data_IF_020625175366
#
_entry.id   IF_020625175366
#
_cell.length_a   1.000
_cell.length_b   1.000
_cell.length_c   1.000
_cell.angle_alpha   90.00
_cell.angle_beta   90.00
_cell.angle_gamma   90.00
#
_symmetry.space_group_name_H-M   'P 1'
#
loop_
_entity.id
_entity.type
_entity.pdbx_description
1 polymer ?
#
# COMPACT_ATOMS: atom_id res chain seq x y z
N UNK A 1 -41.62 2.74 25.40
CA UNK A 1 -42.40 2.31 24.02
C UNK A 1 -41.73 1.58 23.51
N UNK A 2 -41.81 0.51 22.99
CA UNK A 2 -40.93 -0.14 22.39
C UNK A 2 -41.62 -0.58 21.47
N UNK A 3 -40.98 -0.59 19.75
CA UNK A 3 -41.28 -0.47 18.34
C UNK A 3 -40.81 -2.25 17.92
N UNK A 4 -42.97 -2.57 17.65
CA UNK A 4 -42.53 -3.75 16.94
C UNK A 4 -43.11 -3.79 15.53
N UNK A 5 -41.92 -3.83 14.78
CA UNK A 5 -42.42 -3.70 13.39
C UNK A 5 -41.15 -4.45 12.30
N UNK A 6 -40.25 -5.69 13.12
CA UNK A 6 -40.08 -6.99 12.71
C UNK A 6 -40.60 -7.88 12.27
N UNK A 7 -41.72 -8.47 12.87
CA UNK A 7 -42.42 -9.89 12.35
C UNK A 7 -43.11 -9.36 11.76
N UNK A 8 -43.99 -8.29 11.10
CA UNK A 8 -45.02 -8.65 9.55
C UNK A 8 -43.91 -9.13 8.47
N UNK A 9 -42.84 -8.34 8.17
CA UNK A 9 -41.94 -8.52 7.00
C UNK A 9 -41.63 -10.54 6.77
N UNK A 10 -41.87 -11.11 7.03
CA UNK A 10 -41.47 -12.31 6.91
C UNK A 10 -42.66 -13.45 6.44
N UNK A 11 -43.52 -12.75 7.46
CA UNK A 11 -45.39 -13.29 7.27
C UNK A 11 -45.75 -13.26 5.86
N UNK A 12 -45.51 -11.73 5.60
CA UNK A 12 -45.74 -11.35 4.42
C UNK A 12 -45.24 -11.84 3.14
N UNK A 13 -43.87 -11.94 3.27
CA UNK A 13 -42.98 -12.79 2.40
C UNK A 13 -43.52 -13.81 1.97
N UNK A 14 -43.68 -14.85 3.22
CA UNK A 14 -44.36 -16.32 2.80
C UNK A 14 -45.39 -16.32 2.16
N UNK A 15 -46.59 -15.26 2.33
CA UNK A 15 -47.84 -15.72 1.69
C UNK A 15 -47.96 -15.35 0.42
N UNK A 16 -47.15 -14.32 0.08
CA UNK A 16 -46.89 -13.93 -1.34
C UNK A 16 -46.04 -15.32 -2.43
N UNK A 17 -45.25 -15.98 -1.70
CA UNK A 17 -44.78 -17.06 -1.93
C UNK A 17 -45.71 -18.10 -2.11
N UNK A 18 -46.39 -18.88 -1.08
CA UNK A 18 -47.68 -19.28 -0.93
C UNK A 18 -48.92 -19.58 -2.04
N UNK A 19 -49.11 -18.58 -2.94
CA UNK A 19 -50.30 -17.92 -3.39
C UNK A 19 -49.59 -18.03 -4.56
N UNK A 20 -48.40 -17.76 -5.10
CA UNK A 20 -47.98 -17.91 -6.50
C UNK A 20 -47.51 -18.86 -6.96
N UNK A 21 -46.93 -20.11 -6.05
CA UNK A 21 -46.84 -20.93 -6.44
C UNK A 21 -47.85 -22.08 -7.13
N UNK A 22 -48.78 -22.17 -6.96
CA UNK A 22 -50.26 -22.73 -7.13
C UNK A 22 -50.82 -22.38 -8.22
N UNK A 23 -50.80 -20.85 -8.04
CA UNK A 23 -51.93 -20.22 -9.60
C UNK A 23 -50.74 -20.39 -10.98
N UNK A 24 -49.40 -20.59 -10.58
CA UNK A 24 -48.70 -20.51 -11.96
C UNK A 24 -48.45 -22.04 -12.14
N UNK A 25 -48.74 -23.22 -11.34
CA UNK A 25 -48.52 -24.74 -11.63
C UNK A 25 -50.08 -24.66 -12.46
N UNK A 26 -51.16 -24.29 -11.79
CA UNK A 26 -52.64 -24.70 -12.36
C UNK A 26 -52.57 -24.13 -13.90
N UNK A 27 -52.45 -22.94 -13.95
CA UNK A 27 -52.53 -22.17 -15.25
C UNK A 27 -52.08 -22.39 -16.40
N UNK A 28 -50.30 -22.82 -16.26
CA UNK A 28 -49.85 -22.84 -17.41
C UNK A 28 -49.19 -24.63 -18.17
N UNK A 29 -49.86 -25.45 -17.07
CA UNK A 29 -49.75 -27.29 -17.10
C UNK A 29 -47.96 -27.73 -17.52
N UNK A 30 -47.37 -27.02 -16.63
CA UNK A 30 -46.30 -27.32 -16.56
C UNK A 30 -45.79 -28.16 -15.38
N UNK A 31 -44.67 -29.72 -15.71
CA UNK A 31 -43.94 -30.48 -14.49
C UNK A 31 -43.87 -29.90 -13.71
N UNK A 32 -44.40 -30.72 -12.36
CA UNK A 32 -44.05 -29.97 -11.10
C UNK A 32 -42.66 -30.24 -10.77
N UNK A 33 -41.42 -30.82 -11.46
CA UNK A 33 -40.04 -30.74 -11.45
C UNK A 33 -39.61 -29.63 -12.03
N UNK A 34 -40.06 -29.07 -12.99
CA UNK A 34 -39.45 -27.46 -13.67
C UNK A 34 -40.13 -26.87 -12.71
N UNK A 35 -41.07 -26.70 -11.97
CA UNK A 35 -41.83 -25.64 -11.32
C UNK A 35 -40.35 -25.68 -9.68
N UNK A 36 -40.12 -26.79 -9.14
CA UNK A 36 -39.32 -26.30 -8.08
C UNK A 36 -37.78 -26.34 -8.52
N UNK A 37 -37.45 -26.45 -9.90
CA UNK A 37 -36.26 -25.88 -10.43
C UNK A 37 -36.59 -24.04 -10.48
N UNK A 38 -37.34 -23.68 -10.71
CA UNK A 38 -37.48 -22.27 -11.26
C UNK A 38 -38.25 -21.47 -9.73
N UNK A 39 -38.87 -22.93 -8.68
CA UNK A 39 -38.76 -21.86 -7.53
C UNK A 39 -37.66 -21.80 -6.56
N UNK A 40 -36.59 -22.73 -6.95
CA UNK A 40 -35.25 -22.84 -5.98
C UNK A 40 -34.63 -21.36 -6.91
N UNK A 41 -34.57 -21.39 -7.94
CA UNK A 41 -33.97 -20.10 -8.76
C UNK A 41 -34.75 -18.90 -8.28
N UNK A 42 -35.84 -18.70 -8.63
CA UNK A 42 -36.42 -17.80 -8.34
C UNK A 42 -36.08 -16.85 -6.75
N UNK A 43 -37.00 -18.13 -6.09
CA UNK A 43 -36.49 -18.22 -4.60
C UNK A 43 -34.98 -18.30 -4.36
N UNK A 44 -34.23 -18.83 -4.19
CA UNK A 44 -32.93 -17.88 -4.31
C UNK A 44 -32.25 -17.07 -4.59
N UNK A 45 -32.69 -16.12 -5.74
CA UNK A 45 -32.66 -15.28 -6.47
C UNK A 45 -33.18 -14.00 -5.70
N UNK A 46 -34.27 -14.31 -5.60
CA UNK A 46 -35.03 -13.05 -4.87
C UNK A 46 -34.30 -12.90 -3.37
N UNK A 47 -33.65 -14.00 -2.50
CA UNK A 47 -33.56 -14.11 -1.27
C UNK A 47 -31.83 -13.43 -1.17
N UNK A 48 -31.43 -13.30 -2.18
CA UNK A 48 -30.42 -13.17 -2.65
C UNK A 48 -29.84 -11.47 -3.12
N UNK A 49 -31.40 -11.11 -4.08
CA UNK A 49 -31.57 -9.60 -4.32
C UNK A 49 -31.90 -8.89 -2.78
N UNK A 50 -32.80 -9.25 -2.10
CA UNK A 50 -33.37 -9.11 -0.93
C UNK A 50 -32.42 -8.79 0.33
N UNK A 51 -31.34 -9.80 0.23
CA UNK A 51 -30.78 -9.95 1.68
C UNK A 51 -29.83 -8.85 2.21
N UNK A 52 -30.52 -8.18 3.35
CA UNK A 52 -29.49 -7.36 3.96
C UNK A 52 -28.02 -7.31 3.07
N UNK A 53 -27.15 -6.19 2.56
CA UNK A 53 -25.97 -6.23 1.71
C UNK A 53 -24.85 -6.49 2.62
N UNK A 54 -25.06 -6.19 4.33
CA UNK A 54 -24.26 -6.57 5.47
C UNK A 54 -24.30 -7.95 5.89
N UNK A 55 -24.72 -8.94 5.05
CA UNK A 55 -24.59 -10.49 5.16
C UNK A 55 -22.90 -10.95 5.10
N UNK A 56 -22.55 -10.27 4.08
CA UNK A 56 -21.30 -10.78 3.30
C UNK A 56 -19.89 -9.78 3.76
N UNK A 57 -19.49 -9.16 5.45
CA UNK A 57 -18.56 -8.80 5.67
C UNK A 57 -17.61 -9.81 6.13
N UNK A 58 -17.34 -10.80 6.42
CA UNK A 58 -16.46 -11.48 6.43
C UNK A 58 -15.76 -12.15 5.39
N UNK A 59 -16.71 -12.16 3.90
CA UNK A 59 -15.89 -12.48 3.07
C UNK A 59 -15.32 -11.55 1.96
N UNK A 60 -15.85 -10.55 2.26
CA UNK A 60 -15.33 -8.92 2.14
C UNK A 60 -14.16 -8.71 2.97
N UNK A 61 -13.72 -9.12 4.27
CA UNK A 61 -12.94 -8.66 4.82
C UNK A 61 -11.91 -9.72 4.78
N UNK A 62 -11.91 -11.09 4.16
CA UNK A 62 -10.85 -11.59 4.12
C UNK A 62 -10.54 -11.32 2.48
N UNK A 63 -11.26 -11.08 1.44
CA UNK A 63 -10.73 -10.56 0.30
C UNK A 63 -10.06 -9.69 0.17
N UNK A 64 -10.44 -8.41 0.99
CA UNK A 64 -9.48 -7.29 1.34
C UNK A 64 -8.04 -7.80 2.15
N UNK A 65 -8.30 -8.19 2.98
CA UNK A 65 -7.32 -8.65 3.70
C UNK A 65 -5.84 -9.36 2.72
N UNK A 66 -6.78 -10.17 2.10
CA UNK A 66 -5.78 -10.81 1.06
C UNK A 66 -5.00 -9.58 -0.25
N UNK A 67 -5.59 -8.93 -0.42
CA UNK A 67 -5.17 -7.77 -1.43
C UNK A 67 -4.06 -7.27 -1.01
N UNK A 68 -4.58 -6.63 0.72
CA UNK A 68 -3.13 -5.34 1.10
C UNK A 68 -2.63 -6.69 1.12
N UNK A 69 -2.34 -7.67 1.65
CA UNK A 69 -1.13 -8.66 1.41
C UNK A 69 -0.41 -8.69 0.15
N UNK A 70 -0.92 -9.05 -0.78
CA UNK A 70 -0.51 -9.28 -1.86
C UNK A 70 -0.21 -7.40 -2.76
N UNK A 71 -0.88 -6.38 -2.13
CA UNK A 71 0.18 -5.40 -2.35
C UNK A 71 0.92 -5.00 -1.39
N UNK A 72 1.09 -5.10 -0.68
CA UNK A 72 2.53 -5.26 1.02
C UNK A 72 3.23 -5.86 0.08
N UNK A 73 3.45 -7.48 -0.54
CA UNK A 73 4.72 -8.12 -0.81
C UNK A 73 5.36 -7.06 -2.48
N UNK A 74 3.92 -6.96 -3.14
CA UNK A 74 4.63 -6.26 -3.84
C UNK A 74 5.49 -4.46 -3.86
N UNK A 75 4.99 -3.75 -3.25
CA UNK A 75 5.51 -2.64 -2.69
C UNK A 75 6.48 -2.43 -2.04
N UNK A 76 6.88 -3.72 -1.27
CA UNK A 76 8.22 -4.31 -0.70
C UNK A 76 9.33 -4.74 -1.75
N UNK A 77 8.80 -5.74 -2.33
CA UNK A 77 9.59 -6.19 -3.35
C UNK A 77 9.69 -4.71 -4.47
N UNK A 78 9.30 -4.14 -4.62
CA UNK A 78 9.69 -2.87 -5.67
C UNK A 78 10.50 -2.26 -4.81
N UNK A 79 10.57 -1.97 -3.23
CA UNK A 79 11.29 -0.92 -2.55
C UNK A 79 12.17 -1.76 -1.75
N UNK A 80 12.88 -2.64 -2.43
CA UNK A 80 13.64 -3.44 -2.10
C UNK A 80 14.77 -3.07 -2.57
N UNK A 81 15.20 -2.93 -3.55
CA UNK A 81 16.55 -2.56 -4.76
C UNK A 81 16.66 -1.22 -3.52
N UNK A 82 15.82 -0.92 -3.62
CA UNK A 82 16.65 1.26 -2.78
C UNK A 82 17.24 0.78 -1.52
N UNK A 83 16.88 -0.28 -0.92
CA UNK A 83 17.41 -0.58 0.44
C UNK A 83 18.93 -1.27 0.08
N UNK A 84 19.10 -1.79 -1.33
CA UNK A 84 20.38 -2.33 -1.26
C UNK A 84 21.40 -1.43 -1.82
N UNK A 85 20.66 -0.67 -2.73
CA UNK A 85 21.00 0.63 -3.38
C UNK A 85 21.78 1.40 -2.11
N UNK A 86 21.07 1.50 -0.45
CA UNK A 86 21.67 2.42 0.33
C UNK A 86 23.05 1.86 0.94
N UNK A 87 22.70 0.09 1.29
CA UNK A 87 24.12 -0.48 1.41
C UNK A 87 25.42 -0.52 0.50
N UNK A 88 25.06 -0.33 -0.53
CA UNK A 88 25.96 -0.51 -1.84
C UNK A 88 26.86 0.81 -1.57
N UNK A 89 26.44 1.67 -1.45
CA UNK A 89 25.99 3.66 -2.07
C UNK A 89 27.13 3.46 -0.65
N UNK A 90 26.64 3.06 0.31
CA UNK A 90 27.44 2.85 2.12
C UNK A 90 28.84 2.54 1.58
N UNK A 91 29.11 1.22 1.49
CA UNK A 91 30.45 0.53 0.61
C UNK A 91 31.25 1.67 -0.24
N UNK A 92 30.67 2.58 -0.76
CA UNK A 92 31.51 3.43 -1.98
C UNK A 92 31.96 4.49 -1.24
N UNK A 93 31.35 5.11 -0.23
CA UNK A 93 32.11 5.95 0.28
C UNK A 93 32.95 5.99 1.80
N UNK A 94 34.53 7.06 0.94
CA UNK A 94 35.00 6.96 2.09
C UNK A 94 34.97 7.44 3.34
N UNK A 95 34.32 8.98 3.70
CA UNK A 95 33.82 9.14 4.88
C UNK A 95 33.19 8.47 5.66
N UNK A 96 33.72 8.12 6.49
CA UNK A 96 32.88 7.29 7.58
C UNK A 96 31.87 7.70 8.12
N UNK A 97 31.98 8.79 8.66
CA UNK A 97 30.37 9.28 8.97
C UNK A 97 29.26 9.38 8.38
N UNK A 98 29.76 9.41 7.00
CA UNK A 98 28.39 9.52 6.09
C UNK A 98 28.34 8.08 5.50
N UNK A 99 29.05 7.31 5.39
CA UNK A 99 28.99 5.77 5.04
C UNK A 99 28.02 5.15 6.19
N UNK A 100 28.34 5.44 7.57
CA UNK A 100 27.65 5.00 8.81
C UNK A 100 25.95 5.60 8.40
N UNK A 101 25.78 6.56 8.41
CA UNK A 101 24.58 7.89 8.03
C UNK A 101 23.68 6.93 7.04
N UNK A 102 24.45 6.03 5.75
CA UNK A 102 23.81 5.93 5.04
C UNK A 102 23.76 4.34 5.10
N UNK A 103 24.29 3.96 5.54
CA UNK A 103 24.26 2.40 5.86
C UNK A 103 23.30 1.93 7.36
N UNK A 104 22.72 3.44 8.32
CA UNK A 104 21.64 3.20 9.29
C UNK A 104 19.76 3.43 8.70
N UNK A 105 20.33 4.47 7.43
CA UNK A 105 18.94 4.51 6.82
C UNK A 105 18.91 3.08 6.25
N UNK A 106 19.81 2.34 5.49
CA UNK A 106 19.07 0.87 5.04
C UNK A 106 19.32 -0.25 5.85
N UNK A 107 19.32 0.08 7.08
CA UNK A 107 19.08 -0.41 8.13
C UNK A 107 17.66 -0.32 8.73
N UNK A 108 17.25 0.88 8.49
CA UNK A 108 16.08 1.94 8.86
C UNK A 108 15.11 1.29 8.13
N UNK A 109 15.18 0.97 6.74
CA UNK A 109 14.21 1.28 6.08
C UNK A 109 13.77 -0.99 5.79
N UNK A 110 15.56 -1.94 6.11
CA UNK A 110 14.56 -2.98 6.35
C UNK A 110 13.73 -3.06 7.34
N UNK A 111 14.05 -2.95 8.65
CA UNK A 111 13.26 -2.44 9.94
C UNK A 111 11.57 -2.20 9.55
N UNK A 112 11.40 -1.24 8.87
CA UNK A 112 10.22 -0.68 8.13
C UNK A 112 9.54 -1.94 7.75
N UNK A 113 10.11 -2.65 6.41
CA UNK A 113 9.68 -3.50 5.83
C UNK A 113 9.27 -4.68 6.03
N UNK A 114 10.19 -5.39 7.37
CA UNK A 114 10.23 -6.64 8.23
C UNK A 114 8.79 -6.13 9.59
N UNK A 115 8.38 -4.74 9.64
CA UNK A 115 7.20 -4.32 10.51
C UNK A 115 5.58 -4.64 9.68
N UNK A 116 6.22 -4.27 8.17
CA UNK A 116 4.62 -4.32 7.03
C UNK A 116 5.02 -6.13 7.36
N UNK A 117 5.43 -6.87 6.23
CA UNK A 117 6.05 -8.21 6.69
C UNK A 117 5.06 -9.02 7.37
N UNK A 118 4.68 -8.69 9.26
CA UNK A 118 4.38 -8.88 10.24
C UNK A 118 2.77 -8.12 10.15
N UNK A 119 2.37 -7.18 9.59
CA UNK A 119 1.44 -6.68 9.79
C UNK A 119 1.34 -5.68 8.60
N UNK A 120 0.84 -6.37 7.31
CA UNK A 120 0.31 -5.91 6.18
C UNK A 120 -0.85 -4.56 6.22
N UNK A 121 -1.01 -4.70 7.36
CA UNK A 121 -2.59 -3.29 7.27
C UNK A 121 -1.63 -1.91 7.74
N UNK A 122 -0.79 -2.03 7.89
CA UNK A 122 0.31 -0.85 7.93
C UNK A 122 0.60 -0.42 6.78
N UNK A 123 0.58 -0.98 5.81
CA UNK A 123 0.66 -0.41 4.45
C UNK A 123 0.53 1.02 4.08
N UNK A 124 -0.80 0.98 4.12
CA UNK A 124 -1.19 2.44 4.16
C UNK A 124 -0.46 3.58 4.74
N UNK A 125 -0.01 3.42 5.86
CA UNK A 125 1.29 4.20 6.24
C UNK A 125 2.34 4.61 5.90
N UNK A 126 2.87 3.33 5.25
CA UNK A 126 4.13 3.44 4.79
C UNK A 126 4.18 3.74 3.29
N UNK A 127 3.43 3.53 2.88
CA UNK A 127 3.42 3.62 0.64
C UNK A 127 3.96 4.31 0.39
N UNK A 128 3.81 5.96 0.82
CA UNK A 128 4.55 6.85 0.55
C UNK A 128 6.30 6.91 0.86
N UNK A 129 6.52 6.05 2.19
CA UNK A 129 7.89 5.88 2.26
C UNK A 129 8.70 4.92 1.52
N UNK A 130 7.67 3.81 1.22
CA UNK A 130 8.06 2.64 0.21
C UNK A 130 8.13 3.73 -1.34
N UNK A 131 7.46 4.00 -1.65
CA UNK A 131 7.76 3.94 -3.28
C UNK A 131 8.52 5.67 -3.61
N UNK A 132 8.30 6.46 -2.61
CA UNK A 132 9.25 7.87 -3.06
C UNK A 132 10.33 8.44 -2.21
N UNK A 133 10.06 7.60 -0.85
CA UNK A 133 10.96 8.84 -0.02
C UNK A 133 12.36 7.63 0.01
N UNK A 134 12.04 6.37 0.27
CA UNK A 134 13.16 5.76 -0.07
C UNK A 134 13.99 5.12 -1.36
N UNK A 135 13.28 5.02 -2.33
CA UNK A 135 14.16 5.53 -3.65
C UNK A 135 14.71 6.58 -4.02
N UNK A 136 14.02 7.99 -3.16
CA UNK A 136 15.17 9.18 -3.23
C UNK A 136 16.24 9.34 -2.49
N UNK A 137 16.41 8.81 -1.19
CA UNK A 137 16.94 8.59 -0.13
C UNK A 137 18.53 7.87 -0.91
N UNK A 138 18.22 6.61 -1.47
CA UNK A 138 19.23 5.72 -2.38
C UNK A 138 19.98 6.42 -3.07
N UNK A 139 18.92 7.50 -4.08
CA UNK A 139 19.70 8.30 -5.09
C UNK A 139 20.46 9.18 -4.76
N UNK A 140 19.66 10.17 -3.57
CA UNK A 140 20.88 10.99 -3.00
C UNK A 140 22.30 9.97 -2.07
N UNK A 141 21.99 9.26 -1.62
CA UNK A 141 23.09 8.41 -1.50
C UNK A 141 24.41 7.98 -3.01
N UNK A 142 24.11 7.53 -3.48
CA UNK A 142 24.73 7.03 -4.83
C UNK A 142 25.21 8.53 -5.34
N UNK A 143 24.84 9.52 -5.13
CA UNK A 143 24.69 11.08 -6.02
C UNK A 143 25.89 11.16 -5.08
N UNK A 144 26.18 11.10 -3.89
CA UNK A 144 27.19 11.39 -2.93
C UNK A 144 28.21 10.84 -3.03
N UNK A 145 28.21 8.81 -3.14
CA UNK A 145 29.00 8.06 -3.66
C UNK A 145 30.22 8.97 -4.94
N UNK A 146 29.33 9.14 -5.95
CA UNK A 146 29.88 9.31 -6.68
C UNK A 146 30.49 10.90 -7.16
N UNK A 147 29.46 12.06 -6.78
CA UNK A 147 30.51 13.24 -6.22
C UNK A 147 31.97 13.23 -5.48
N UNK A 148 31.80 12.21 -4.44
CA UNK A 148 33.05 12.33 -3.04
C UNK A 148 34.29 11.43 -3.96
N UNK A 149 33.99 10.65 -4.85
CA UNK A 149 34.80 9.60 -6.20
C UNK A 149 35.51 11.00 -6.77
N UNK A 150 34.95 11.56 -7.77
CA UNK A 150 34.92 13.07 -8.68
C UNK A 150 36.30 13.17 -8.34
N UNK A 151 37.35 13.63 -9.69
CA UNK A 151 38.51 14.30 -10.07
C UNK A 151 38.51 15.59 -9.10
N UNK A 152 37.17 15.88 -9.81
CA UNK A 152 37.16 17.61 -9.17
C UNK A 152 36.10 18.07 -8.42
N UNK A 153 35.79 17.21 -6.85
CA UNK A 153 34.49 17.44 -6.59
C UNK A 153 34.35 18.97 -5.96
N UNK A 154 33.07 19.73 -6.07
CA UNK A 154 32.76 20.64 -5.32
C UNK A 154 32.75 20.68 -4.01
N UNK A 155 33.66 20.92 -3.36
CA UNK A 155 33.40 21.17 -1.48
C UNK A 155 31.67 21.44 -0.77
N UNK A 156 31.28 22.50 -1.80
CA UNK A 156 30.19 23.04 -1.37
C UNK A 156 29.16 22.19 -1.49
N UNK A 157 28.86 21.58 -2.64
CA UNK A 157 27.58 20.39 -3.00
C UNK A 157 27.99 19.62 -1.95
N UNK A 158 29.38 18.89 -1.68
CA UNK A 158 29.67 18.07 -1.17
C UNK A 158 29.24 18.01 0.35
N UNK A 159 29.39 19.11 0.75
CA UNK A 159 28.92 19.51 2.11
C UNK A 159 27.57 19.57 2.62
N UNK A 160 27.01 20.24 1.44
CA UNK A 160 25.18 20.01 1.26
C UNK A 160 24.82 19.01 1.19
N UNK A 161 24.97 18.17 0.54
CA UNK A 161 24.80 16.43 0.17
C UNK A 161 24.79 15.65 1.47
N UNK A 162 25.72 15.78 2.03
CA UNK A 162 26.16 15.05 3.59
C UNK A 162 25.24 15.42 4.44
N UNK A 163 24.89 17.19 4.72
CA UNK A 163 23.88 17.54 6.04
C UNK A 163 22.67 17.01 5.54
N UNK A 164 21.78 16.91 4.17
CA UNK A 164 21.12 16.29 3.43
C UNK A 164 21.13 14.75 4.07
N UNK A 165 21.98 13.75 3.64
CA UNK A 165 21.90 12.56 3.98
C UNK A 165 21.83 12.47 5.87
N UNK A 166 22.61 13.51 6.78
CA UNK A 166 22.36 13.91 7.91
C UNK A 166 20.56 14.23 8.91
N UNK A 167 20.40 14.87 7.69
CA UNK A 167 18.62 15.33 7.38
C UNK A 167 17.81 14.04 7.35
N UNK A 168 18.08 13.26 6.59
CA UNK A 168 16.90 12.08 6.25
C UNK A 168 17.28 10.68 7.07
N UNK A 169 18.91 10.68 7.80
CA UNK A 169 18.91 9.96 8.59
C UNK A 169 18.27 10.09 9.74
N UNK A 170 18.11 11.17 10.54
CA UNK A 170 17.11 11.71 11.33
C UNK A 170 16.01 11.71 11.38
N UNK A 171 15.45 11.99 10.25
CA UNK A 171 14.13 11.83 9.49
C UNK A 171 12.90 10.43 9.80
N UNK A 172 14.52 9.84 9.07
CA UNK A 172 13.98 8.28 8.73
C UNK A 172 14.00 7.52 10.22
N UNK A 173 14.72 7.96 10.71
CA UNK A 173 14.69 7.58 12.59
C UNK A 173 13.21 7.52 13.44
N UNK A 174 13.14 8.90 12.82
CA UNK A 174 11.80 9.63 14.02
C UNK A 174 10.51 9.13 13.50
N UNK A 175 10.43 8.60 11.79
CA UNK A 175 9.40 8.51 11.49
C UNK A 175 9.65 6.98 11.82
N UNK A 176 10.21 6.10 11.27
CA UNK A 176 10.35 4.89 12.13
C UNK A 176 10.07 4.34 13.61
N UNK A 177 10.30 5.49 14.57
CA UNK A 177 9.60 5.80 15.91
C UNK A 177 8.27 5.93 15.79
N UNK A 178 7.79 6.68 15.08
CA UNK A 178 6.21 7.03 15.32
C UNK A 178 5.40 5.86 14.44
N UNK A 179 6.18 5.27 13.61
CA UNK A 179 5.68 3.61 12.97
C UNK A 179 5.05 2.68 13.97
N UNK A 180 6.08 2.65 15.54
CA UNK A 180 5.61 2.09 16.51
C UNK A 180 4.57 2.57 17.02
N UNK A 181 4.62 3.51 17.80
CA UNK A 181 3.42 4.35 18.39
C UNK A 181 1.86 3.84 17.19
N UNK A 182 1.13 4.06 18.68
CA UNK A 182 -0.46 3.95 18.04
C UNK A 182 -0.64 5.58 16.95
N UNK A 183 -0.02 6.33 17.25
CA UNK A 183 -0.37 8.00 16.94
C UNK A 183 -0.37 8.16 15.51
N UNK A 184 -0.94 8.79 14.66
CA UNK A 184 -1.59 8.99 13.10
C UNK A 184 -1.28 9.83 13.23
N UNK A 185 -1.25 11.39 13.61
CA UNK A 185 -1.16 12.74 13.48
C UNK A 185 0.47 13.16 13.55
N UNK A 186 1.11 11.88 14.45
CA UNK A 186 2.42 12.28 14.70
C UNK A 186 3.06 11.64 12.90
N UNK A 187 2.93 10.60 12.48
CA UNK A 187 3.13 10.07 11.50
C UNK A 187 3.33 10.94 9.58
N UNK A 188 2.04 12.05 9.89
CA UNK A 188 2.32 13.06 8.73
C UNK A 188 3.24 13.88 8.87
N UNK A 189 3.53 13.87 10.23
CA UNK A 189 4.25 14.98 10.84
C UNK A 189 5.90 14.90 10.16
N UNK A 190 5.89 13.54 10.34
CA UNK A 190 7.62 12.74 10.31
C UNK A 190 7.53 13.25 8.57
N UNK A 191 6.53 12.51 8.06
CA UNK A 191 6.31 12.47 6.85
C UNK A 191 6.60 13.57 5.92
N UNK A 192 5.95 14.63 6.52
CA UNK A 192 6.62 16.55 6.04
C UNK A 192 7.70 16.53 6.60
N UNK A 193 8.33 16.16 7.12
CA UNK A 193 9.85 16.22 7.89
C UNK A 193 10.73 15.72 6.81
N UNK A 194 10.41 14.07 6.24
CA UNK A 194 11.30 13.55 5.61
C UNK A 194 11.26 14.42 3.68
N UNK A 195 9.75 15.17 3.49
CA UNK A 195 9.67 15.86 2.64
C UNK A 195 10.46 16.81 2.53
N UNK A 196 10.00 17.61 3.55
CA UNK A 196 10.63 18.61 3.58
C UNK A 196 12.70 19.04 3.65
N UNK A 197 13.51 17.48 3.62
CA UNK A 197 14.87 17.46 4.33
C UNK A 197 15.05 16.95 2.32
N UNK A 198 14.25 16.38 1.66
CA UNK A 198 14.19 15.81 0.29
C UNK A 198 14.52 17.18 -0.32
N UNK A 199 13.08 18.16 -0.10
CA UNK A 199 12.06 19.17 -1.29
C UNK A 199 13.22 20.10 -1.38
N UNK A 200 14.01 20.69 0.26
CA UNK A 200 14.80 21.96 0.53
C UNK A 200 16.15 22.17 -0.25
N UNK A 201 16.47 21.05 -0.31
CA UNK A 201 18.23 20.98 -1.15
C UNK A 201 18.39 20.44 -2.52
N UNK A 202 16.71 20.13 -2.98
CA UNK A 202 17.06 19.36 -4.18
C UNK A 202 16.39 20.37 -5.37
N UNK A 203 15.52 21.40 -5.63
CA UNK A 203 14.90 21.96 -6.22
C UNK A 203 14.33 21.10 -6.62
N UNK A 204 13.64 21.22 -7.83
CA UNK A 204 12.14 20.69 -8.37
C UNK A 204 12.87 19.57 -9.74
N UNK A 205 12.98 18.54 -8.53
CA UNK A 205 13.72 16.85 -9.89
C UNK A 205 14.03 17.09 -11.12
N UNK A 206 15.58 16.88 -10.99
CA UNK A 206 15.97 16.15 -12.19
C UNK A 206 15.22 14.58 -12.68
N UNK A 207 14.60 14.53 -13.78
CA UNK A 207 13.56 13.79 -13.95
C UNK A 207 14.66 12.51 -14.14
N UNK A 208 13.79 11.04 -13.78
CA UNK A 208 13.99 10.16 -13.82
C UNK A 208 15.44 10.02 -14.62
N UNK A 209 16.60 9.57 -15.02
CA UNK A 209 17.05 8.66 -15.90
C UNK A 209 16.75 7.19 -16.14
N UNK A 210 15.55 7.53 -16.78
CA UNK A 210 15.61 6.24 -17.59
C UNK A 210 14.81 6.89 -19.11
N UNK A 211 15.96 6.65 -19.80
CA UNK A 211 15.87 6.99 -21.23
C UNK A 211 17.61 6.53 -21.92
N UNK A 212 18.15 5.31 -21.17
CA UNK A 212 19.02 4.48 -21.98
C UNK A 212 18.51 3.51 -22.60
N UNK A 213 17.54 3.77 -23.03
CA UNK A 213 16.59 2.45 -24.23
C UNK A 213 17.77 2.56 -25.60
N UNK A 214 18.92 1.39 -24.84
CA UNK A 214 19.73 0.68 -25.88
C UNK A 214 18.91 0.10 -26.84
N UNK A 215 19.25 1.00 -28.44
CA UNK A 215 19.91 -0.04 -29.57
C UNK A 215 18.03 -0.14 -29.71
N UNK A 216 17.71 0.59 -31.23
CA UNK A 216 17.61 -0.32 -32.48
C UNK A 216 17.21 0.73 -33.60
N UNK A 217 18.74 0.20 -34.16
CA UNK A 217 19.13 0.40 -35.43
C UNK A 217 18.79 -1.01 -35.68
N UNK A 218 17.41 -0.66 -36.56
CA UNK A 218 17.34 -1.26 -37.62
C UNK A 218 16.58 -0.76 -38.42
N UNK A 219 16.99 -0.67 -40.19
CA UNK A 219 16.27 -0.52 -41.69
C UNK A 219 16.06 1.01 -41.68
#
# INVERSE_FOLDING_TARGET
MPSASSETGWIVGGLIAAIAIPALAIGLGMPFWLACVIGLGAGGGAIAALAPRAAFPLLDASGAARGKVQLARELLSEAAPSAEQLDEASGRIRERKVADGVRHLAVIARRIFAGIEKDPLRLDRVRRFLTYYLPRAAEIAHAYAELEQAPVADPQRLASTRELIDRLDAAFTRYAASLQDADLDKLDIELKLLKSALDEDLGPAAPPAASLERGRDKV
#
